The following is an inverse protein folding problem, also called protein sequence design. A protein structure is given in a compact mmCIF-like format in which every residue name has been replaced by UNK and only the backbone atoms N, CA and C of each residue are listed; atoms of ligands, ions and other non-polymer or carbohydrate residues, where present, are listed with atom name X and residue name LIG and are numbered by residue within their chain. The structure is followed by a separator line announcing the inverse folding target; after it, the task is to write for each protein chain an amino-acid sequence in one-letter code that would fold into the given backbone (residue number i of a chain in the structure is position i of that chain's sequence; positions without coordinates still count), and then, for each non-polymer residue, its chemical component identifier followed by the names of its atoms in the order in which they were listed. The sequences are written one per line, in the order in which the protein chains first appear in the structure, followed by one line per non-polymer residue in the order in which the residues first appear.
data_IF_324205229546
#
_entry.id   IF_324205229546
#
_cell.length_a   1.000
_cell.length_b   1.000
_cell.length_c   1.000
_cell.angle_alpha   90.00
_cell.angle_beta   90.00
_cell.angle_gamma   90.00
#
_symmetry.space_group_name_H-M   'P 1'
#
loop_
_entity.id
_entity.type
_entity.pdbx_description
1 polymer ?
#
# COMPACT_ATOMS: atom_id res chain seq x y z
N UNK A 1 8.29 -21.56 12.71
CA UNK A 1 8.53 -20.89 12.15
C UNK A 1 6.96 -20.37 11.17
N UNK A 2 6.36 -19.54 11.27
CA UNK A 2 5.86 -19.06 10.40
C UNK A 2 5.85 -18.74 8.88
N UNK A 3 4.97 -19.53 7.72
CA UNK A 3 5.02 -19.26 6.90
C UNK A 3 4.84 -18.47 6.49
N UNK A 4 5.88 -17.44 5.12
CA UNK A 4 5.70 -16.81 4.38
C UNK A 4 5.14 -17.28 2.97
N UNK A 5 3.57 -16.98 2.86
CA UNK A 5 2.88 -16.86 1.49
C UNK A 5 2.88 -15.97 0.87
N UNK A 6 3.41 -16.63 -0.51
CA UNK A 6 3.23 -15.51 -1.62
C UNK A 6 1.78 -15.33 -1.95
N UNK A 7 1.74 -13.82 -2.78
CA UNK A 7 0.49 -13.41 -3.01
C UNK A 7 -0.16 -13.78 -3.54
N UNK A 8 -1.58 -14.20 -3.02
CA UNK A 8 -2.75 -15.05 -4.05
C UNK A 8 -3.36 -14.02 -5.37
N UNK A 9 -3.21 -12.86 -5.33
CA UNK A 9 -3.80 -12.21 -6.14
C UNK A 9 -2.56 -11.41 -7.21
N UNK A 10 -1.87 -11.88 -8.02
CA UNK A 10 -0.79 -11.00 -8.81
C UNK A 10 -0.75 -10.00 -9.43
N UNK A 11 -0.56 -9.13 -10.10
CA UNK A 11 -0.80 -7.98 -10.75
C UNK A 11 -0.76 -8.79 -12.38
N UNK A 12 -1.77 -8.19 -13.11
CA UNK A 12 -1.55 -9.00 -14.48
C UNK A 12 -0.27 -7.85 -15.21
N UNK A 13 0.65 -8.35 -15.72
CA UNK A 13 1.64 -7.70 -16.70
C UNK A 13 1.26 -6.72 -17.17
N UNK A 14 0.21 -6.40 -17.79
CA UNK A 14 -1.15 -5.76 -18.90
C UNK A 14 -0.96 -4.31 -18.03
N UNK A 15 -1.62 -4.45 -16.72
CA UNK A 15 -2.29 -3.45 -15.48
C UNK A 15 -0.95 -2.36 -15.03
N UNK A 16 -1.02 -1.55 -15.05
CA UNK A 16 -0.22 -0.26 -14.48
C UNK A 16 -0.38 -0.69 -12.71
N UNK A 17 -1.82 -1.09 -12.65
CA UNK A 17 -1.75 -1.04 -10.56
C UNK A 17 -3.19 -2.20 -10.86
N UNK A 18 -3.28 -2.85 -9.47
CA UNK A 18 -4.35 -3.20 -9.28
C UNK A 18 -4.61 -2.71 -8.05
N UNK A 19 -6.13 -2.48 -7.61
CA UNK A 19 -6.53 -2.31 -6.36
C UNK A 19 -7.47 -3.36 -5.93
N UNK A 20 -7.20 -3.45 -4.16
CA UNK A 20 -7.71 -4.08 -3.21
C UNK A 20 -8.68 -3.26 -1.98
N UNK A 21 -10.00 -3.43 -1.93
CA UNK A 21 -10.59 -2.48 -0.80
C UNK A 21 -11.45 -3.48 0.07
N UNK A 22 -10.87 -3.24 1.34
CA UNK A 22 -12.05 -3.34 2.07
C UNK A 22 -12.54 -2.89 2.95
N UNK A 23 -14.19 -3.42 3.38
CA UNK A 23 -14.48 -2.71 4.82
C UNK A 23 -15.02 -3.69 5.82
N UNK A 24 -14.25 -4.07 6.22
CA UNK A 24 -14.95 -5.26 7.21
C UNK A 24 -14.14 -5.57 8.49
N UNK A 25 -14.51 -6.46 9.39
CA UNK A 25 -13.56 -6.84 10.94
C UNK A 25 -12.62 -7.74 10.61
N UNK A 26 -12.28 -8.67 9.26
CA UNK A 26 -11.49 -9.63 9.41
C UNK A 26 -10.25 -9.09 8.31
N UNK A 27 -10.02 -7.96 8.50
CA UNK A 27 -9.12 -7.45 7.20
C UNK A 27 -7.48 -7.68 7.64
N UNK A 28 -6.92 -8.94 8.64
CA UNK A 28 -5.76 -8.61 9.09
C UNK A 28 -4.84 -9.88 7.86
N UNK A 29 -4.44 -9.94 7.20
CA UNK A 29 -3.71 -10.56 6.01
C UNK A 29 -3.28 -10.87 6.94
N UNK A 30 -2.63 -12.18 6.54
CA UNK A 30 -1.46 -13.00 7.58
C UNK A 30 -0.17 -12.64 6.75
N UNK A 31 1.21 -13.00 7.87
CA UNK A 31 2.43 -12.37 6.84
C UNK A 31 2.62 -13.07 5.54
N UNK A 32 3.23 -12.22 4.88
CA UNK A 32 3.03 -12.43 3.48
C UNK A 32 4.08 -11.11 2.73
N UNK A 33 4.61 -11.82 1.12
CA UNK A 33 5.08 -10.55 0.73
C UNK A 33 4.62 -10.91 -1.31
N UNK A 34 4.84 -10.07 -1.89
CA UNK A 34 4.56 -10.05 -3.01
C UNK A 34 5.61 -9.38 -4.00
N UNK A 35 5.75 -9.38 -4.98
CA UNK A 35 6.93 -9.14 -6.00
C UNK A 35 6.78 -7.54 -6.82
N UNK A 36 5.78 -7.01 -6.27
CA UNK A 36 5.33 -5.64 -6.63
C UNK A 36 5.91 -4.47 -5.49
N UNK A 37 5.01 -3.52 -5.45
CA UNK A 37 5.19 -2.22 -4.57
C UNK A 37 3.92 -2.46 -4.03
N UNK A 38 3.40 -2.09 -2.64
CA UNK A 38 2.23 -1.67 -2.58
C UNK A 38 2.18 -0.63 -1.42
N UNK A 39 1.40 0.47 -2.09
CA UNK A 39 0.84 1.49 -1.14
C UNK A 39 -0.32 0.76 -0.43
N UNK A 40 -0.51 0.99 0.65
CA UNK A 40 -1.18 0.22 1.97
C UNK A 40 -1.76 1.58 2.84
N UNK A 41 -3.55 1.97 2.57
CA UNK A 41 -3.96 2.90 3.12
C UNK A 41 -5.13 2.19 4.22
N UNK A 42 -4.93 2.01 6.01
CA UNK A 42 -5.88 1.51 6.62
C UNK A 42 -5.96 2.39 8.08
N UNK A 43 -7.47 2.46 7.89
CA UNK A 43 -8.28 3.16 8.62
C UNK A 43 -9.08 3.00 9.99
N UNK A 44 -9.58 3.32 10.50
CA UNK A 44 -10.40 3.44 11.76
C UNK A 44 -9.72 2.15 12.93
N UNK A 45 -8.61 1.47 12.71
CA UNK A 45 -8.26 0.44 13.66
C UNK A 45 -6.87 1.04 13.81
N UNK A 46 -6.17 0.52 15.04
CA UNK A 46 -4.82 0.18 15.59
C UNK A 46 -4.29 -1.49 15.51
N UNK A 47 -2.99 -1.14 15.62
CA UNK A 47 -2.50 -2.58 16.25
C UNK A 47 -0.64 -2.38 15.83
N UNK A 48 -0.49 -3.66 15.34
CA UNK A 48 0.98 -3.86 15.11
C UNK A 48 1.40 -4.52 13.78
N UNK A 49 2.10 -3.61 12.91
CA UNK A 49 2.33 -3.73 11.75
C UNK A 49 3.83 -3.98 11.74
N UNK A 50 4.06 -5.21 10.81
CA UNK A 50 5.73 -6.16 10.70
C UNK A 50 5.90 -5.50 9.07
N UNK A 51 6.54 -4.82 8.59
CA UNK A 51 7.59 -4.95 7.53
C UNK A 51 8.94 -5.37 7.55
N UNK A 52 9.17 -6.33 6.96
CA UNK A 52 10.60 -6.84 7.00
C UNK A 52 11.41 -7.05 8.11
N UNK A 53 11.80 -6.57 8.74
CA UNK A 53 12.31 -7.19 10.33
C UNK A 53 12.02 -5.87 11.45
N UNK A 54 10.85 -5.04 11.15
CA UNK A 54 10.73 -4.07 11.97
C UNK A 54 9.13 -4.50 12.62
N UNK A 55 8.59 -3.72 13.65
CA UNK A 55 7.72 -4.42 13.99
C UNK A 55 7.14 -2.86 14.52
N UNK A 56 6.58 -2.02 14.37
CA UNK A 56 6.28 -0.94 14.28
C UNK A 56 4.45 -0.32 14.70
N UNK A 57 3.98 0.12 15.86
CA UNK A 57 2.60 0.50 16.12
C UNK A 57 1.92 1.69 14.92
N UNK A 58 0.74 1.02 14.50
CA UNK A 58 0.12 2.34 13.51
C UNK A 58 -1.59 2.23 14.43
N UNK A 59 -1.86 3.37 14.05
CA UNK A 59 -2.48 4.52 14.04
C UNK A 59 -4.20 4.36 13.46
N UNK A 60 -4.87 4.94 13.33
CA UNK A 60 -6.36 4.81 12.92
C UNK A 60 -6.11 5.42 11.43
N UNK A 61 -4.60 6.00 11.28
CA UNK A 61 -4.55 6.69 9.71
C UNK A 61 -3.04 6.57 9.54
N UNK A 62 -3.62 4.77 9.08
CA UNK A 62 -1.83 4.30 8.76
C UNK A 62 -1.68 4.36 6.80
N UNK A 63 -0.92 4.87 6.37
CA UNK A 63 -0.23 4.66 5.00
C UNK A 63 1.48 4.59 4.65
N UNK A 64 1.33 3.48 4.12
CA UNK A 64 2.25 3.20 3.81
C UNK A 64 3.01 2.68 2.52
N UNK A 65 4.28 2.93 1.99
CA UNK A 65 4.08 2.20 0.56
C UNK A 65 5.17 1.26 1.50
N UNK A 66 4.71 -0.58 0.88
CA UNK A 66 5.38 -1.86 0.86
C UNK A 66 6.68 -2.04 0.10
N UNK A 67 7.53 -2.24 -0.30
CA UNK A 67 8.30 -2.13 -1.03
C UNK A 67 8.65 -3.62 -1.65
N UNK A 68 9.06 -4.45 -2.86
CA UNK A 68 9.07 -5.32 -3.17
C UNK A 68 9.76 -6.67 -2.94
N UNK A 69 9.13 -7.66 -2.47
CA UNK A 69 9.93 -8.86 -2.00
C UNK A 69 9.57 -9.05 -0.74
N UNK A 70 9.33 -7.34 0.36
CA UNK A 70 9.48 -7.39 1.58
C UNK A 70 7.92 -7.86 2.45
N UNK A 71 8.24 -9.56 3.23
CA UNK A 71 6.89 -9.73 4.22
C UNK A 71 6.47 -8.48 5.13
N UNK A 72 5.74 -8.67 5.00
CA UNK A 72 4.57 -7.28 5.74
C UNK A 72 3.42 -8.58 6.34
N UNK A 73 2.87 -7.65 7.77
CA UNK A 73 1.34 -8.11 7.89
C UNK A 73 0.58 -7.19 8.70
N UNK A 74 -0.41 -7.30 9.02
CA UNK A 74 -1.29 -6.55 10.20
C UNK A 74 -1.82 -7.11 11.26
N UNK A 75 -1.51 -6.48 12.32
CA UNK A 75 -2.42 -7.68 13.17
C UNK A 75 -3.19 -6.20 14.66
N UNK A 76 -4.37 -6.59 14.16
CA UNK A 76 -5.38 -5.61 14.97
C UNK A 76 -5.37 -5.94 16.38
N UNK A 77 -5.29 -4.47 17.36
CA UNK A 77 -5.43 -4.31 18.74
C UNK A 77 -6.66 -4.89 19.24
N UNK A 78 -6.93 -5.87 20.14
CA UNK A 78 -8.12 -6.68 21.05
C UNK A 78 -9.34 -5.99 20.94
N UNK A 79 -9.15 -4.67 21.31
CA UNK A 79 -9.95 -3.22 21.22
C UNK A 79 -10.77 -2.72 20.20
N UNK A 80 -10.16 -3.27 19.26
CA UNK A 80 -10.34 -2.71 18.07
C UNK A 80 -11.14 -4.06 17.10
N UNK A 81 -11.09 -5.18 17.65
CA UNK A 81 -11.56 -6.59 16.97
C UNK A 81 -13.02 -6.60 16.28
N UNK A 82 -13.70 -5.46 16.99
CA UNK A 82 -15.15 -5.15 16.43
C UNK A 82 -15.73 -4.00 15.89
N UNK A 83 -14.37 -3.61 15.84
CA UNK A 83 -14.64 -1.72 14.38
C UNK A 83 -14.38 -2.53 13.15
N UNK A 84 -15.37 -2.00 12.08
CA UNK A 84 -14.80 -1.79 10.42
C UNK A 84 -13.77 -1.05 10.57
N UNK A 85 -12.84 -2.09 9.70
CA UNK A 85 -11.46 -1.10 9.26
C UNK A 85 -12.08 -1.16 7.83
N UNK A 86 -11.19 0.20 7.70
CA UNK A 86 -11.56 0.62 5.73
C UNK A 86 -10.11 0.75 5.27
N UNK A 87 -9.77 -0.37 4.71
CA UNK A 87 -8.31 -0.01 3.72
C UNK A 87 -8.67 -0.68 2.21
N UNK A 88 -7.65 0.01 1.94
CA UNK A 88 -7.19 0.26 -0.08
C UNK A 88 -5.77 -0.42 0.30
N UNK A 89 -5.43 -1.01 -0.36
CA UNK A 89 -4.12 -1.35 -1.31
C UNK A 89 -4.23 -1.23 -2.44
N UNK A 90 -3.22 -0.78 -3.18
CA UNK A 90 -2.19 -0.46 -5.08
C UNK A 90 -1.36 -1.06 -4.74
N UNK A 91 -1.23 -2.47 -5.81
CA UNK A 91 -0.79 -2.89 -6.06
C UNK A 91 0.01 -2.62 -7.52
N UNK A 92 1.08 -2.19 -7.65
CA UNK A 92 2.20 -1.78 -8.35
C UNK A 92 3.54 -2.07 -8.80
N UNK A 93 3.32 -1.86 -10.19
CA UNK A 93 4.89 -2.76 -10.62
C UNK A 93 6.29 -2.06 -10.06
N UNK A 94 6.69 -3.37 -10.22
CA UNK A 94 8.36 -2.85 -9.39
C UNK A 94 9.38 -2.59 -10.41
N UNK A 95 8.64 -2.48 -11.56
CA UNK A 95 9.70 -1.78 -13.23
C UNK A 95 9.34 -0.07 -13.06
N UNK A 96 8.59 0.16 -12.48
CA UNK A 96 7.96 1.37 -13.00
C UNK A 96 8.38 2.39 -12.35
N UNK A 97 9.72 2.37 -11.73
CA UNK A 97 11.11 3.41 -11.34
C UNK A 97 11.67 3.43 -12.84
N UNK A 98 11.90 2.56 -13.29
CA UNK A 98 12.41 2.55 -14.37
C UNK A 98 12.04 2.75 -15.88
N UNK A 99 10.71 3.29 -15.80
CA UNK A 99 10.08 3.66 -16.81
C UNK A 99 10.54 5.28 -17.30
N UNK A 100 10.89 5.01 -18.76
CA UNK A 100 11.32 6.75 -18.97
C UNK A 100 10.55 7.83 -18.85
N UNK A 101 9.15 7.70 -18.57
CA UNK A 101 8.09 8.45 -18.37
C UNK A 101 8.68 9.50 -16.83
N UNK A 102 9.58 8.44 -15.61
CA UNK A 102 9.85 8.87 -14.57
C UNK A 102 11.22 9.19 -14.30
N UNK A 103 11.66 9.51 -15.88
CA UNK A 103 13.38 10.09 -15.87
C UNK A 103 12.99 11.67 -16.24
N UNK A 104 11.64 11.91 -16.30
CA UNK A 104 11.46 13.05 -16.38
C UNK A 104 11.21 14.32 -15.27
N UNK A 105 11.34 15.54 -15.36
CA UNK A 105 12.20 16.47 -14.16
C UNK A 105 10.66 16.35 -12.97
N UNK A 106 9.54 16.12 -13.67
CA UNK A 106 7.71 16.25 -13.21
C UNK A 106 7.55 15.01 -12.33
N UNK A 107 8.52 13.63 -12.63
CA UNK A 107 8.30 12.65 -12.67
C UNK A 107 9.43 11.98 -11.16
N UNK A 108 10.64 12.65 -11.45
CA UNK A 108 11.65 11.87 -10.89
C UNK A 108 11.36 12.17 -9.60
N UNK A 109 10.95 12.80 -8.98
CA UNK A 109 10.48 12.73 -7.41
C UNK A 109 10.00 11.15 -6.90
N UNK A 110 9.10 11.06 -7.48
CA UNK A 110 8.43 9.72 -7.48
C UNK A 110 9.70 8.38 -7.70
N UNK A 111 10.25 8.55 -8.72
CA UNK A 111 10.95 7.99 -9.31
C UNK A 111 12.30 7.71 -7.59
N UNK A 112 12.68 8.76 -6.99
CA UNK A 112 13.56 8.60 -6.18
C UNK A 112 13.72 8.07 -4.97
N UNK A 113 12.06 8.53 -4.60
CA UNK A 113 11.25 7.92 -3.33
C UNK A 113 11.15 6.30 -3.83
N UNK A 114 10.90 5.79 -5.34
CA UNK A 114 10.60 4.17 -4.79
C UNK A 114 11.79 3.78 -5.11
N UNK A 115 13.02 4.28 -5.30
CA UNK A 115 14.56 3.81 -5.35
C UNK A 115 14.98 4.04 -3.93
N UNK A 116 14.47 4.09 -2.90
CA UNK A 116 15.14 3.94 -1.49
C UNK A 116 15.56 2.52 -1.10
N UNK A 117 16.63 2.23 -0.75
CA UNK A 117 16.90 1.05 0.16
C UNK A 117 16.46 0.74 1.18
N UNK A 118 14.90 0.66 1.22
CA UNK A 118 14.17 0.35 2.41
C UNK A 118 13.21 -0.32 2.26
N UNK A 119 12.48 -1.16 3.27
CA UNK A 119 11.78 -2.00 3.71
C UNK A 119 10.27 -1.67 3.04
N UNK A 120 10.21 -0.58 3.77
CA UNK A 120 8.75 0.36 3.40
C UNK A 120 9.10 2.12 3.84
N UNK A 121 8.06 2.46 3.51
CA UNK A 121 8.11 4.40 4.15
C UNK A 121 6.87 4.60 4.26
N UNK A 122 6.63 4.85 5.40
CA UNK A 122 5.58 5.37 6.29
C UNK A 122 5.47 6.57 6.34
N UNK A 123 4.28 7.30 6.13
CA UNK A 123 3.78 8.94 6.00
C UNK A 123 3.05 9.28 6.95
N UNK A 124 3.25 10.63 7.61
CA UNK A 124 2.19 11.31 8.48
C UNK A 124 1.18 11.27 8.44
N UNK A 125 0.51 11.50 9.50
CA UNK A 125 -1.28 11.31 9.40
C UNK A 125 -1.50 12.81 8.67
N UNK A 126 -0.90 13.85 8.47
CA UNK A 126 -0.99 14.53 7.07
C UNK A 126 -1.06 14.74 6.08
N UNK A 127 -0.38 13.71 5.92
CA UNK A 127 0.32 13.05 4.28
C UNK A 127 -1.56 12.43 3.94
N UNK A 128 -1.82 11.32 4.75
CA UNK A 128 -3.25 10.81 5.21
C UNK A 128 -4.34 11.81 4.75
N UNK A 129 -4.04 12.32 5.29
CA UNK A 129 -5.80 13.40 5.61
C UNK A 129 -5.52 13.98 3.76
N UNK A 130 -4.28 14.40 2.81
CA UNK A 130 -4.76 14.79 1.79
C UNK A 130 -4.57 13.82 0.88
N UNK A 131 -4.38 12.83 1.30
CA UNK A 131 -4.74 11.77 -0.01
C UNK A 131 -5.74 10.58 0.36
N UNK A 132 -6.48 10.46 0.95
CA UNK A 132 -7.36 9.21 1.42
C UNK A 132 -8.55 9.04 0.94
N UNK A 133 -9.26 10.20 0.47
CA UNK A 133 -10.04 10.47 -0.26
C UNK A 133 -10.01 10.01 -1.69
N UNK A 134 -8.69 10.32 -2.43
CA UNK A 134 -8.62 9.91 -3.53
C UNK A 134 -7.94 8.63 -3.31
N UNK A 135 -7.54 8.15 -2.47
CA UNK A 135 -7.21 6.69 -2.38
C UNK A 135 -8.37 5.70 -2.53
N UNK A 136 -9.58 5.52 -1.59
CA UNK A 136 -10.91 5.47 -1.03
C UNK A 136 -11.63 5.18 -2.39
N UNK A 137 -11.54 5.87 -3.53
CA UNK A 137 -12.23 6.50 -4.57
C UNK A 137 -11.84 5.54 -5.92
N UNK A 138 -10.30 5.32 -5.73
CA UNK A 138 -9.41 4.70 -6.46
C UNK A 138 -9.83 3.23 -7.08
N UNK A 139 -10.47 2.56 -6.05
CA UNK A 139 -11.19 1.39 -6.61
C UNK A 139 -12.40 1.20 -7.47
N UNK A 140 -13.32 2.38 -7.31
CA UNK A 140 -13.97 2.08 -8.56
C UNK A 140 -13.70 3.32 -9.71
N UNK A 141 -12.92 3.96 -10.08
CA UNK A 141 -12.12 4.29 -10.91
C UNK A 141 -11.53 3.26 -12.17
N UNK A 142 -11.83 3.59 -13.43
CA UNK A 142 -11.31 2.69 -14.44
C UNK A 142 -10.61 4.02 -15.63
N UNK A 143 -10.02 3.59 -16.50
CA UNK A 143 -9.21 3.88 -17.63
C UNK A 143 -8.55 4.95 -17.35
N UNK A 144 -8.81 6.31 -18.18
CA UNK A 144 -7.02 6.81 -17.57
C UNK A 144 -7.85 8.23 -16.36
N UNK A 145 -8.77 8.35 -15.72
CA UNK A 145 -8.92 8.93 -14.69
C UNK A 145 -8.61 8.01 -13.41
N UNK A 146 -8.45 6.33 -13.29
CA UNK A 146 -7.76 5.65 -12.06
C UNK A 146 -6.21 5.95 -12.51
N UNK A 147 -5.52 6.22 -13.43
CA UNK A 147 -3.81 6.46 -13.78
C UNK A 147 -3.99 7.75 -13.42
N UNK A 148 -4.61 9.16 -13.52
CA UNK A 148 -4.19 10.37 -13.07
C UNK A 148 -4.67 10.03 -11.52
N UNK A 149 -5.17 9.70 -11.32
CA UNK A 149 -5.67 9.36 -9.63
C UNK A 149 -4.04 8.80 -9.00
N UNK A 150 -4.24 7.74 -9.42
CA UNK A 150 -2.68 7.06 -8.97
C UNK A 150 -1.59 7.77 -9.25
N UNK A 151 -1.12 8.11 -9.81
CA UNK A 151 -0.22 9.45 -10.30
C UNK A 151 0.02 10.51 -9.01
N UNK A 152 -1.19 11.06 -9.08
CA UNK A 152 -1.76 11.84 -7.90
C UNK A 152 -1.79 11.77 -6.60
N UNK A 153 -1.57 10.34 -6.12
CA UNK A 153 -1.46 10.32 -4.62
C UNK A 153 0.06 9.46 -4.58
N UNK A 154 0.84 9.48 -5.54
CA UNK A 154 2.18 8.92 -5.29
C UNK A 154 3.40 10.38 -5.17
#
# INVERSE_FOLDING_TARGET
MKYVLKDLAPRPEKDLFITQYWSDKQSDPPLHFHEDYMLSLTLNVRGTRITGRTADDFTEKDLIIIFPGVPHCYTRDEAYADIDCEAVAVQFSRDMPNWQLFETEYLQPIQKMLSLPVAGLHFSEMVVDRVRERLLQLPGLRGFESVAVFLGVL
#
